data_IF_921667748969
#
_entry.id   IF_921667748969
#
_cell.length_a   1.000
_cell.length_b   1.000
_cell.length_c   1.000
_cell.angle_alpha   90.00
_cell.angle_beta   90.00
_cell.angle_gamma   90.00
#
_symmetry.space_group_name_H-M   'P 1'
#
loop_
_entity.id
_entity.type
_entity.pdbx_description
1 polymer ?
#
# COMPACT_ATOMS: atom_id res chain seq x y z
N UNK A 1 -9.69 13.82 -16.65
CA UNK A 1 -9.72 13.45 -15.83
C UNK A 1 -10.50 13.85 -15.18
N UNK A 2 -10.29 12.42 -13.86
CA UNK A 2 -11.25 12.73 -12.68
C UNK A 2 -10.68 13.30 -11.85
N UNK A 3 -11.49 14.33 -11.00
CA UNK A 3 -10.75 15.46 -9.96
C UNK A 3 -11.04 14.56 -8.81
N UNK A 4 -9.73 13.98 -8.23
CA UNK A 4 -9.59 12.54 -7.01
C UNK A 4 -9.29 13.83 -6.07
N UNK A 5 -9.62 13.91 -4.65
CA UNK A 5 -9.30 14.59 -3.53
C UNK A 5 -8.14 13.59 -2.68
N UNK A 6 -7.29 13.56 -3.27
CA UNK A 6 -6.39 12.94 -2.44
C UNK A 6 -5.42 13.63 -1.56
N UNK A 7 -6.22 13.74 -0.19
CA UNK A 7 -5.77 14.64 0.79
C UNK A 7 -5.19 13.50 1.74
N UNK A 8 -4.83 11.69 1.65
CA UNK A 8 -4.77 11.24 2.16
C UNK A 8 -2.83 10.97 1.58
N UNK A 9 -2.20 11.27 2.47
CA UNK A 9 -0.47 11.12 2.00
C UNK A 9 0.58 9.77 2.88
N UNK A 10 0.88 9.24 2.27
CA UNK A 10 1.67 8.26 2.86
C UNK A 10 3.39 7.67 2.15
N UNK A 11 4.02 8.43 3.26
CA UNK A 11 5.62 8.45 2.34
C UNK A 11 6.47 7.31 3.47
N UNK A 12 7.00 6.12 2.52
CA UNK A 12 7.09 5.11 3.30
C UNK A 12 8.81 4.52 2.30
N UNK A 13 9.28 4.08 2.26
CA UNK A 13 10.42 3.46 2.07
C UNK A 13 10.18 2.45 1.62
N UNK A 14 10.39 2.39 -0.40
CA UNK A 14 9.94 0.96 -1.26
C UNK A 14 10.47 -0.02 -0.28
N UNK A 15 11.59 -0.11 -0.18
CA UNK A 15 12.10 -1.70 0.34
C UNK A 15 11.80 -2.43 1.15
N UNK A 16 11.49 -1.18 2.78
CA UNK A 16 10.82 -1.48 3.55
C UNK A 16 9.17 -2.30 3.46
N UNK A 17 8.09 -1.42 2.52
CA UNK A 17 7.32 -1.82 2.25
C UNK A 17 7.11 -3.21 1.56
N UNK A 18 7.64 -3.20 0.58
CA UNK A 18 8.29 -4.43 -0.44
C UNK A 18 8.44 -5.67 0.74
N UNK A 19 9.51 -5.60 1.65
CA UNK A 19 9.84 -6.28 2.51
C UNK A 19 8.91 -7.25 3.41
N UNK A 20 8.33 -5.97 4.27
CA UNK A 20 6.75 -6.34 4.80
C UNK A 20 5.83 -7.38 3.99
N UNK A 21 5.82 -6.59 3.12
CA UNK A 21 3.97 -6.94 2.04
C UNK A 21 5.06 -8.62 1.61
N UNK A 22 6.02 -9.20 1.54
CA UNK A 22 6.18 -10.14 1.39
C UNK A 22 6.22 -10.86 2.43
N UNK A 23 6.78 -10.97 3.59
CA UNK A 23 6.66 -11.91 4.84
C UNK A 23 5.28 -11.58 5.09
N UNK A 24 4.42 -10.50 5.01
CA UNK A 24 2.97 -11.10 5.42
C UNK A 24 2.24 -11.56 4.23
N UNK A 25 2.64 -11.69 2.90
CA UNK A 25 1.75 -12.33 2.16
C UNK A 25 2.05 -13.80 2.32
N UNK A 26 3.02 -13.92 2.98
CA UNK A 26 3.20 -15.63 3.51
C UNK A 26 1.48 -15.95 3.95
N UNK A 27 1.49 -15.42 5.04
CA UNK A 27 0.18 -15.51 6.12
C UNK A 27 -0.95 -15.72 5.20
N UNK A 28 -0.93 -15.10 3.75
CA UNK A 28 -2.18 -14.28 3.50
C UNK A 28 -3.16 -15.71 2.82
N UNK A 29 -4.09 -15.69 2.69
CA UNK A 29 -5.07 -16.65 1.55
C UNK A 29 -4.22 -16.74 0.35
N UNK A 30 -3.92 -17.86 0.01
CA UNK A 30 -3.70 -17.93 -1.69
C UNK A 30 -4.18 -17.56 -2.88
N UNK A 31 -5.94 -17.79 -2.21
CA UNK A 31 -6.72 -16.95 -3.56
C UNK A 31 -6.64 -16.11 -3.57
N UNK A 32 -6.75 -15.09 -2.61
CA UNK A 32 -7.52 -13.63 -2.86
C UNK A 32 -5.85 -12.69 -2.80
N UNK A 33 -5.11 -13.54 -1.82
CA UNK A 33 -3.35 -12.50 -1.51
C UNK A 33 -4.15 -11.14 -0.86
N UNK A 34 -4.85 -11.07 0.29
CA UNK A 34 -5.60 -9.69 0.76
C UNK A 34 -4.63 -9.55 1.76
N UNK A 35 -4.52 -8.14 1.72
CA UNK A 35 -3.68 -7.36 2.92
C UNK A 35 -4.35 -6.24 3.25
N UNK A 36 -4.26 -5.88 4.64
CA UNK A 36 -4.95 -4.80 5.14
C UNK A 36 -4.12 -3.69 5.83
N UNK A 37 -3.61 -2.57 5.43
CA UNK A 37 -2.91 -1.06 5.31
C UNK A 37 -3.74 -0.42 6.71
N UNK A 38 -3.35 -0.27 8.01
CA UNK A 38 -3.73 0.51 8.89
C UNK A 38 -3.34 1.59 9.15
N UNK A 39 -3.73 2.46 8.46
CA UNK A 39 -2.74 4.04 8.50
C UNK A 39 -3.06 4.98 9.29
N UNK A 40 -2.36 5.63 10.25
CA UNK A 40 -3.11 6.15 11.42
C UNK A 40 -1.74 6.80 11.80
N UNK A 41 -1.68 8.12 11.87
CA UNK A 41 -0.53 9.71 12.98
C UNK A 41 1.11 8.27 12.62
N UNK A 42 1.21 8.84 11.46
CA UNK A 42 2.99 8.46 11.14
C UNK A 42 3.09 6.96 11.43
N UNK A 43 2.26 6.35 11.14
CA UNK A 43 2.39 4.50 11.51
C UNK A 43 1.36 3.90 10.55
N UNK A 44 2.01 2.51 9.74
CA UNK A 44 1.16 1.74 9.03
C UNK A 44 1.73 0.37 9.44
N UNK A 45 0.42 -0.25 9.92
CA UNK A 45 0.14 -1.59 10.35
C UNK A 45 -0.38 -2.42 9.01
N UNK A 46 0.52 -3.62 8.57
CA UNK A 46 -0.27 -4.72 7.69
C UNK A 46 -0.32 -5.38 8.51
N UNK A 47 -1.43 -6.01 8.04
CA UNK A 47 -2.36 -7.39 8.47
C UNK A 47 -2.76 -8.08 7.43
N UNK A 48 -2.57 -9.29 7.85
CA UNK A 48 -3.40 -10.31 7.09
C UNK A 48 -3.77 -11.40 7.59
N UNK A 49 -5.11 -11.46 7.41
CA UNK A 49 -5.67 -13.14 8.12
C UNK A 49 -6.44 -14.03 7.01
N UNK A 50 -5.95 -15.50 7.18
CA UNK A 50 -6.76 -16.40 6.71
C UNK A 50 -7.25 -17.44 7.41
N UNK A 51 -8.78 -17.19 7.30
CA UNK A 51 -9.75 -17.73 8.08
C UNK A 51 -10.05 -19.02 7.80
N UNK A 52 -9.27 -19.40 6.73
CA UNK A 52 -9.45 -20.87 6.29
C UNK A 52 -8.64 -22.07 7.13
N UNK A 53 -7.34 -21.26 7.19
CA UNK A 53 -5.95 -22.03 7.87
C UNK A 53 -6.09 -21.37 8.99
N UNK A 54 -6.68 -20.65 9.84
CA UNK A 54 -6.23 -19.64 10.88
C UNK A 54 -5.33 -19.26 11.25
N UNK A 55 -4.60 -18.75 9.86
CA UNK A 55 -3.20 -18.05 10.03
C UNK A 55 -3.46 -16.50 9.95
N UNK A 56 -2.45 -15.81 10.67
CA UNK A 56 -2.69 -14.10 11.49
C UNK A 56 -1.02 -13.61 11.38
N UNK A 57 -0.92 -12.74 10.85
CA UNK A 57 0.04 -11.53 10.83
C UNK A 57 -0.18 -10.16 10.50
N UNK A 58 0.78 -9.89 11.41
CA UNK A 58 1.02 -8.46 11.51
C UNK A 58 2.30 -7.37 11.45
N UNK A 59 2.49 -6.82 10.67
CA UNK A 59 4.10 -6.05 11.08
C UNK A 59 3.52 -4.50 10.50
N UNK A 60 4.08 -3.46 11.80
CA UNK A 60 4.44 -2.05 11.82
C UNK A 60 5.06 -1.71 11.10
N UNK A 61 5.52 -0.91 10.43
CA UNK A 61 6.38 0.24 9.69
C UNK A 61 6.29 1.68 9.98
N UNK A 62 7.52 2.04 10.37
CA UNK A 62 7.70 3.52 10.37
C UNK A 62 7.24 4.09 9.01
N UNK A 63 6.82 5.54 9.48
CA UNK A 63 6.47 6.18 7.84
C UNK A 63 6.00 7.67 8.19
N UNK A 64 6.00 8.20 7.12
CA UNK A 64 5.37 9.94 7.44
C UNK A 64 3.80 9.41 6.53
N UNK A 65 2.76 9.63 7.71
CA UNK A 65 1.34 10.05 7.05
C UNK A 65 0.72 10.80 7.27
N UNK A 66 -0.12 11.63 6.46
CA UNK A 66 -0.19 13.24 6.96
C UNK A 66 -2.01 12.95 6.34
N UNK A 67 -2.70 12.68 6.72
CA UNK A 67 -4.24 12.36 6.43
C UNK A 67 -5.01 11.47 7.70
N UNK A 68 -6.42 11.56 7.12
CA UNK A 68 -7.36 10.84 8.13
C UNK A 68 -6.98 9.77 8.58
N UNK A 69 -7.26 8.49 9.50
CA UNK A 69 -7.12 7.28 9.65
C UNK A 69 -7.57 6.32 8.76
N UNK A 70 -7.37 5.70 8.63
CA UNK A 70 -7.37 4.67 7.18
C UNK A 70 -7.24 3.32 7.46
N UNK A 71 -8.83 2.38 6.66
CA UNK A 71 -8.33 0.82 7.38
C UNK A 71 -8.25 0.69 5.18
N UNK A 72 -7.74 0.41 4.55
CA UNK A 72 -7.99 0.06 2.77
C UNK A 72 -6.75 -1.87 2.62
N UNK A 73 -7.32 -1.93 1.92
CA UNK A 73 -7.40 -3.15 1.42
C UNK A 73 -6.77 -3.87 0.18
N UNK A 74 -5.79 -4.05 0.04
CA UNK A 74 -4.77 -4.79 -1.25
C UNK A 74 -4.41 -6.00 -1.70
N UNK A 75 -4.58 -6.26 -3.15
CA UNK A 75 -3.78 -7.57 -3.25
C UNK A 75 -2.34 -7.70 -3.52
N UNK A 76 -2.11 -8.03 -2.25
CA UNK A 76 -0.13 -7.91 -2.02
C UNK A 76 0.29 -8.40 -3.01
N UNK A 77 -0.02 -9.34 -4.11
CA UNK A 77 0.69 -9.82 -4.69
C UNK A 77 1.12 -8.71 -6.05
N UNK A 78 0.32 -8.09 -6.60
CA UNK A 78 0.07 -6.81 -7.96
C UNK A 78 0.93 -5.81 -6.93
N UNK A 79 0.41 -5.88 -5.31
CA UNK A 79 1.35 -4.52 -5.30
C UNK A 79 2.69 -4.69 -4.54
N UNK A 80 3.01 -5.79 -4.91
CA UNK A 80 5.02 -6.48 -4.90
C UNK A 80 5.21 -6.08 -6.17
N UNK A 81 4.46 -6.61 -7.05
CA UNK A 81 4.97 -6.83 -8.71
C UNK A 81 5.13 -5.50 -9.07
N UNK A 82 4.02 -4.18 -8.98
CA UNK A 82 4.06 -3.01 -8.93
C UNK A 82 5.18 -2.01 -7.96
N UNK A 83 5.49 -2.54 -6.67
CA UNK A 83 6.69 -1.89 -6.14
C UNK A 83 7.91 -2.67 -6.84
N UNK A 84 8.08 -3.44 -7.15
CA UNK A 84 9.28 -4.32 -8.14
C UNK A 84 9.66 -3.44 -9.34
N UNK A 85 8.52 -2.95 -10.00
CA UNK A 85 8.74 -2.15 -11.58
C UNK A 85 9.02 -0.57 -10.95
N UNK A 86 9.12 -0.73 -9.72
CA UNK A 86 9.60 1.07 -8.96
C UNK A 86 11.33 1.09 -8.61
N UNK A 87 11.57 2.19 -9.40
CA UNK A 87 13.51 2.29 -9.26
C UNK A 87 13.81 2.46 -8.11
N UNK A 88 13.20 3.69 -7.60
CA UNK A 88 12.99 4.90 -6.54
C UNK A 88 13.41 4.40 -5.24
N UNK A 89 14.12 4.45 -3.86
CA UNK A 89 13.56 4.13 -2.82
C UNK A 89 12.68 4.47 -1.98
N UNK A 90 12.60 6.10 -1.74
CA UNK A 90 11.61 6.68 -1.69
C UNK A 90 10.37 7.02 -2.31
N UNK A 91 8.83 6.82 -1.84
CA UNK A 91 8.46 6.85 -2.56
C UNK A 91 6.83 7.31 -1.67
N UNK A 92 5.84 8.01 -2.40
CA UNK A 92 4.51 8.20 -1.62
C UNK A 92 3.51 7.85 -2.39
N UNK A 93 2.67 7.42 -1.57
CA UNK A 93 1.05 7.11 -2.35
C UNK A 93 0.09 8.25 -1.26
N UNK A 94 -0.97 8.61 -2.20
CA UNK A 94 -2.33 9.63 -2.23
C UNK A 94 -2.98 8.88 -2.58
N UNK A 95 -3.96 9.09 -1.29
CA UNK A 95 -5.31 8.08 -1.61
C UNK A 95 -6.84 9.35 -1.02
N UNK A 96 -7.79 8.60 -1.31
CA UNK A 96 -8.60 9.48 -0.98
C UNK A 96 -9.64 8.94 -0.20
N UNK A 97 -10.15 8.14 -0.55
CA UNK A 97 -11.28 6.79 0.35
C UNK A 97 -10.77 5.72 0.09
N UNK A 98 -11.34 3.94 1.05
CA UNK A 98 -10.56 3.26 1.11
C UNK A 98 -10.99 2.22 -0.56
N UNK A 99 -11.94 3.24 -1.33
CA UNK A 99 -12.81 2.83 -2.00
C UNK A 99 -12.17 3.19 -3.77
N UNK A 100 -11.34 4.19 -3.11
CA UNK A 100 -10.93 4.86 -4.78
C UNK A 100 -9.62 4.12 -5.18
N UNK A 101 -9.02 4.74 -6.60
CA UNK A 101 -7.81 4.26 -6.98
C UNK A 101 -6.93 4.90 -6.11
N UNK A 102 -5.72 4.29 -5.88
CA UNK A 102 -4.70 5.00 -5.14
C UNK A 102 -3.31 5.00 -6.08
N UNK A 103 -3.02 6.13 -6.44
CA UNK A 103 -1.58 6.95 -6.79
C UNK A 103 -0.02 6.42 -6.07
N UNK A 104 0.79 6.04 -7.02
CA UNK A 104 1.92 5.79 -6.23
C UNK A 104 3.15 6.57 -6.84
N UNK A 105 3.87 7.38 -6.36
CA UNK A 105 4.58 8.04 -6.90
C UNK A 105 6.25 8.18 -6.35
N UNK A 106 7.34 7.90 -7.32
CA UNK A 106 8.56 7.74 -6.30
C UNK A 106 8.65 9.99 -6.15
N UNK A 107 9.39 9.86 -4.79
CA UNK A 107 9.59 10.66 -4.37
C UNK A 107 10.40 11.99 -5.38
N UNK A 108 11.64 11.28 -6.11
CA UNK A 108 11.68 12.72 -7.03
C UNK A 108 11.58 11.62 -8.19
N UNK A 109 10.88 12.85 -9.37
CA UNK A 109 11.06 12.62 -10.20
C UNK A 109 12.16 12.88 -11.55
N UNK A 110 12.84 12.25 -12.29
CA UNK A 110 13.75 12.04 -13.25
C UNK A 110 13.69 13.42 -13.59
N UNK A 111 14.16 14.29 -14.76
CA UNK A 111 14.26 15.24 -15.83
C UNK A 111 13.49 14.33 -16.64
N UNK A 112 12.72 15.09 -17.71
CA UNK A 112 11.65 15.07 -18.87
C UNK A 112 10.78 13.63 -18.36
N UNK A 113 10.63 12.92 -17.13
CA UNK A 113 10.25 11.72 -16.65
C UNK A 113 8.88 12.09 -15.61
N UNK A 114 7.87 11.60 -15.97
CA UNK A 114 6.72 11.61 -15.38
C UNK A 114 6.44 10.29 -14.59
N UNK A 115 6.73 9.77 -13.63
CA UNK A 115 6.58 8.04 -12.92
C UNK A 115 5.42 8.35 -12.00
N UNK A 116 4.14 7.48 -12.35
CA UNK A 116 3.13 6.91 -11.39
C UNK A 116 2.39 5.78 -11.47
N UNK A 117 1.80 5.04 -10.93
CA UNK A 117 1.72 4.15 -10.81
C UNK A 117 0.58 3.94 -10.54
N UNK A 118 -0.48 3.22 -10.69
CA UNK A 118 -1.76 3.24 -10.07
C UNK A 118 -2.56 1.61 -9.39
N UNK A 119 -3.06 1.61 -8.28
CA UNK A 119 -3.23 0.58 -8.06
C UNK A 119 -4.76 1.00 -7.60
N UNK A 120 -5.55 -0.57 -7.49
CA UNK A 120 -7.06 -0.18 -7.10
C UNK A 120 -7.30 -1.17 -5.89
N UNK A 121 -7.68 -0.61 -4.97
CA UNK A 121 -8.06 -1.02 -3.42
C UNK A 121 -8.80 -2.05 -3.77
N UNK A 122 -9.09 -3.90 -2.71
CA UNK A 122 -9.71 -4.24 -2.88
C UNK A 122 -10.99 -3.61 -1.88
N UNK A 123 -12.06 -3.87 -2.32
CA UNK A 123 -13.24 -3.44 -1.61
C UNK A 123 -13.91 -4.08 -0.63
N UNK A 124 -14.13 -3.47 0.78
CA UNK A 124 -14.23 -4.63 1.80
C UNK A 124 -15.92 -4.45 1.99
N UNK A 125 -16.70 -5.06 1.86
CA UNK A 125 -18.36 -5.26 2.06
C UNK A 125 -18.34 -5.41 3.68
#
# INVERSE_FOLDING_TARGET
GIPVNHKNVLYVSRTHLLGALRRINIFANRTTNQVFFGLADNSLTITTKDLDFSNEASEQLSCEYEGDPMDIAFNARFFIELLNALGQEEIHMTMSVPSKPVLIYPDEQLENEEVMMLIMPVIIY
#
